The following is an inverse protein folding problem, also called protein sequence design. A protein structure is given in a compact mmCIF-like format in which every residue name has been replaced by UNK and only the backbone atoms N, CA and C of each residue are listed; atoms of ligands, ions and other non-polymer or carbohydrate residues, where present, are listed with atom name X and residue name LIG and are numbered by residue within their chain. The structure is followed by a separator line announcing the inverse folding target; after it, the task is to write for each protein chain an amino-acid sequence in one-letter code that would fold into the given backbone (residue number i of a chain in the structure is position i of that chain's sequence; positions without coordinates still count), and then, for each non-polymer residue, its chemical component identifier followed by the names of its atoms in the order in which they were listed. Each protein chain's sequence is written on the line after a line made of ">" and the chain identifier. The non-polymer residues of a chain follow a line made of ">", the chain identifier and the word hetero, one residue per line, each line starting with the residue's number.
data_IF_277357797627
#
_entry.id   IF_277357797627
#
_cell.length_a   1.000
_cell.length_b   1.000
_cell.length_c   1.000
_cell.angle_alpha   90.00
_cell.angle_beta   90.00
_cell.angle_gamma   90.00
#
_symmetry.space_group_name_H-M   'P 1'
#
loop_
_entity.id
_entity.type
_entity.pdbx_description
1 polymer ?
#
# COMPACT_ATOMS: atom_id res chain seq x y z
N UNK A 1 27.78 -27.32 3.86
CA UNK A 1 26.88 -26.77 4.68
C UNK A 1 26.43 -25.39 5.31
N UNK A 2 24.87 -25.66 4.87
CA UNK A 2 24.18 -24.01 5.14
C UNK A 2 24.18 -24.08 6.56
N UNK A 3 24.91 -23.13 6.86
CA UNK A 3 24.63 -22.86 8.33
C UNK A 3 23.31 -22.16 8.91
N UNK A 4 22.32 -22.97 9.77
CA UNK A 4 20.94 -22.07 9.80
C UNK A 4 20.84 -21.06 10.36
N UNK A 5 19.98 -20.14 10.05
CA UNK A 5 19.72 -18.87 10.94
C UNK A 5 21.02 -18.40 10.27
N UNK A 6 21.85 -18.21 9.42
CA UNK A 6 23.17 -17.26 9.10
C UNK A 6 22.68 -15.77 8.75
N UNK A 7 21.30 -15.42 8.31
CA UNK A 7 20.64 -14.48 8.00
C UNK A 7 20.64 -13.99 8.86
N UNK A 8 19.88 -14.16 10.32
CA UNK A 8 18.90 -13.92 11.18
C UNK A 8 20.61 -13.75 12.36
N UNK A 9 21.98 -14.55 12.52
CA UNK A 9 23.29 -13.97 13.31
C UNK A 9 23.74 -12.79 12.52
N UNK A 10 23.39 -12.32 11.75
CA UNK A 10 24.25 -11.20 10.91
C UNK A 10 23.52 -10.16 11.45
N UNK A 11 22.22 -10.40 11.35
CA UNK A 11 21.38 -9.10 11.95
C UNK A 11 21.48 -9.12 13.67
N UNK A 12 21.62 -10.40 13.97
CA UNK A 12 21.12 -10.43 15.88
C UNK A 12 23.05 -9.59 15.55
N UNK A 13 24.06 -10.02 15.51
CA UNK A 13 25.31 -9.13 15.66
C UNK A 13 25.37 -7.91 15.31
N UNK A 14 24.42 -7.00 14.21
CA UNK A 14 24.63 -5.99 14.03
C UNK A 14 24.03 -5.30 15.06
N UNK A 15 22.74 -6.10 15.61
CA UNK A 15 21.68 -5.06 16.49
C UNK A 15 22.52 -5.24 17.81
N UNK A 16 23.25 -6.11 18.27
CA UNK A 16 24.11 -6.01 19.49
C UNK A 16 24.83 -5.32 19.41
N UNK A 17 25.79 -4.58 18.44
CA UNK A 17 26.95 -4.27 18.15
C UNK A 17 26.19 -2.60 17.96
N UNK A 18 24.82 -2.25 18.09
CA UNK A 18 24.04 -0.60 17.66
C UNK A 18 24.87 0.37 18.39
N UNK A 19 24.83 1.04 18.29
CA UNK A 19 25.28 2.41 19.58
C UNK A 19 24.65 3.68 18.61
N UNK A 20 23.83 4.63 19.21
CA UNK A 20 23.35 5.85 18.86
C UNK A 20 22.13 5.53 18.07
N UNK A 21 21.93 5.17 16.94
CA UNK A 21 20.78 5.08 16.11
C UNK A 21 20.86 3.90 15.33
N UNK A 22 19.49 3.03 15.07
CA UNK A 22 19.25 2.00 14.41
C UNK A 22 18.27 2.52 13.21
N UNK A 23 18.45 2.12 12.39
CA UNK A 23 17.38 1.96 10.81
C UNK A 23 17.19 0.68 10.27
N UNK A 24 16.12 0.50 10.21
CA UNK A 24 15.23 -1.18 9.79
C UNK A 24 14.95 -0.68 8.57
N UNK A 25 14.99 -1.31 7.52
CA UNK A 25 14.64 -0.65 6.19
C UNK A 25 13.84 -2.36 5.67
N UNK A 26 12.70 -2.66 5.27
CA UNK A 26 12.53 -3.50 4.67
C UNK A 26 11.24 -3.58 4.17
N UNK A 27 10.63 -4.23 2.70
CA UNK A 27 8.99 -3.81 2.47
C UNK A 27 8.16 -4.84 3.14
N UNK A 28 8.92 -6.03 4.23
CA UNK A 28 7.94 -7.19 4.34
C UNK A 28 8.85 -6.98 5.75
N UNK A 29 7.77 -6.80 6.56
CA UNK A 29 8.85 -6.75 8.22
C UNK A 29 7.55 -7.16 9.09
N UNK A 30 7.83 -9.02 9.76
CA UNK A 30 6.82 -9.66 10.77
C UNK A 30 7.06 -9.01 12.26
N UNK A 31 5.57 -9.93 12.74
CA UNK A 31 5.68 -8.95 14.41
C UNK A 31 6.51 -9.04 15.12
N UNK A 32 6.68 -10.35 14.89
CA UNK A 32 7.96 -11.66 15.74
C UNK A 32 9.20 -11.41 15.72
N UNK A 33 9.38 -11.63 14.23
CA UNK A 33 10.55 -11.03 14.05
C UNK A 33 11.38 -9.50 14.53
N UNK A 34 10.62 -8.64 14.25
CA UNK A 34 10.85 -7.17 14.53
C UNK A 34 10.87 -6.94 15.97
N UNK A 35 9.91 -8.25 16.83
CA UNK A 35 10.29 -8.03 18.78
C UNK A 35 11.38 -8.55 18.80
N UNK A 36 11.49 -9.46 18.04
CA UNK A 36 13.00 -10.22 18.52
C UNK A 36 14.40 -9.59 18.07
N UNK A 37 14.17 -8.82 17.01
CA UNK A 37 15.40 -7.29 16.13
C UNK A 37 15.29 -6.62 17.57
N UNK A 38 14.41 -5.85 17.90
CA UNK A 38 14.22 -5.05 19.39
C UNK A 38 15.03 -5.48 20.51
N UNK A 39 14.99 -6.78 20.54
CA UNK A 39 15.25 -7.55 21.75
C UNK A 39 17.16 -7.31 22.05
N UNK A 40 17.26 -7.55 20.52
CA UNK A 40 18.76 -7.60 20.12
C UNK A 40 19.60 -5.90 20.50
N UNK A 41 18.71 -4.75 20.39
CA UNK A 41 18.80 -3.39 20.59
C UNK A 41 19.16 -3.33 21.86
N UNK A 42 20.71 -2.47 21.84
CA UNK A 42 21.20 -2.44 23.13
C UNK A 42 20.41 -1.23 23.91
N UNK A 43 20.31 -1.11 25.44
CA UNK A 43 19.25 0.33 25.97
C UNK A 43 20.02 1.32 25.66
N UNK A 44 20.52 1.57 25.88
CA UNK A 44 21.78 2.96 25.08
C UNK A 44 21.74 3.69 23.70
N UNK A 45 20.98 2.81 22.75
CA UNK A 45 20.32 3.02 21.81
C UNK A 45 19.39 4.18 21.79
N UNK A 46 19.30 5.46 21.39
CA UNK A 46 18.37 6.73 21.96
C UNK A 46 17.34 6.31 20.89
N UNK A 47 17.15 5.91 19.73
CA UNK A 47 16.35 5.88 18.06
C UNK A 47 16.41 4.74 17.58
N UNK A 48 15.05 4.08 17.03
CA UNK A 48 14.73 3.13 16.41
C UNK A 48 14.12 3.06 15.55
N UNK A 49 14.52 3.54 14.11
CA UNK A 49 13.65 3.64 12.75
C UNK A 49 13.50 2.28 11.82
N UNK A 50 12.21 2.22 12.19
CA UNK A 50 11.36 1.07 11.18
C UNK A 50 10.84 1.37 10.05
N UNK A 51 10.84 1.29 8.92
CA UNK A 51 10.81 1.88 7.39
C UNK A 51 10.06 0.48 6.83
N UNK A 52 9.00 0.35 6.29
CA UNK A 52 8.11 -0.49 5.87
C UNK A 52 7.35 0.23 4.86
N UNK A 53 6.66 -0.67 4.17
CA UNK A 53 5.18 -0.21 3.45
C UNK A 53 4.27 -1.32 3.99
N UNK A 54 2.91 -0.71 3.84
CA UNK A 54 1.70 -1.69 3.96
C UNK A 54 0.59 -1.26 2.62
N UNK A 55 0.59 -2.30 2.17
CA UNK A 55 -0.41 -2.67 0.69
C UNK A 55 -1.38 -3.63 1.21
N UNK A 56 -2.65 -3.47 1.06
CA UNK A 56 -4.10 -4.14 1.63
C UNK A 56 -3.60 -5.78 0.72
N UNK A 57 -3.18 -5.97 -0.10
CA UNK A 57 -3.15 -7.23 -0.80
C UNK A 57 -1.59 -8.18 -0.65
N UNK A 58 -0.81 -7.28 0.14
CA UNK A 58 0.57 -8.31 0.97
C UNK A 58 -0.15 -8.31 1.76
N UNK A 59 -1.56 -7.83 3.05
CA UNK A 59 -1.43 -7.99 4.02
C UNK A 59 -2.42 -8.70 3.77
N UNK A 60 -3.04 -9.13 3.26
CA UNK A 60 -4.29 -10.24 2.68
C UNK A 60 -3.51 -11.63 2.46
N UNK A 61 -2.31 -11.50 1.38
CA UNK A 61 -1.62 -12.91 1.54
C UNK A 61 -1.00 -13.16 2.92
N UNK A 62 -1.14 -11.76 3.98
CA UNK A 62 -0.09 -12.52 5.02
C UNK A 62 1.45 -12.60 4.76
N UNK A 63 2.05 -11.68 3.78
CA UNK A 63 3.20 -11.16 3.91
C UNK A 63 3.82 -10.14 4.37
N UNK A 64 2.97 -9.27 4.97
CA UNK A 64 3.18 -8.04 5.69
C UNK A 64 2.43 -7.95 7.16
N UNK A 65 2.65 -7.19 8.10
CA UNK A 65 1.84 -6.81 9.18
C UNK A 65 2.44 -5.89 9.70
N UNK A 66 0.72 -5.60 9.20
CA UNK A 66 0.55 -3.64 10.04
C UNK A 66 0.42 -3.65 11.88
N UNK A 67 0.42 -5.24 12.52
CA UNK A 67 0.55 -4.92 13.71
C UNK A 67 2.37 -4.78 14.33
N UNK A 68 2.73 -4.51 13.56
CA UNK A 68 4.09 -4.28 14.14
C UNK A 68 3.94 -2.57 14.73
N UNK A 69 2.88 -1.96 14.54
CA UNK A 69 2.36 -0.75 15.30
C UNK A 69 2.48 -0.40 16.44
N UNK A 70 1.93 -1.85 17.18
CA UNK A 70 2.12 -2.13 18.21
C UNK A 70 2.92 -1.87 19.23
N UNK A 71 3.93 -2.63 18.64
CA UNK A 71 5.49 -2.65 19.23
C UNK A 71 6.23 -1.19 19.31
N UNK A 72 5.50 -0.54 18.76
CA UNK A 72 6.12 1.17 18.91
C UNK A 72 5.21 1.50 20.11
N UNK A 73 4.01 1.12 20.66
CA UNK A 73 3.74 1.67 22.21
C UNK A 73 3.92 0.81 23.30
N UNK A 74 5.00 -0.37 22.81
CA UNK A 74 6.00 -0.94 24.21
C UNK A 74 7.25 -0.47 24.07
N UNK A 75 7.87 0.16 22.87
CA UNK A 75 9.27 0.45 23.16
C UNK A 75 8.85 1.80 22.57
N UNK A 76 9.28 2.99 23.28
CA UNK A 76 9.42 4.34 23.10
C UNK A 76 10.38 4.83 22.35
N UNK A 77 11.60 4.06 21.88
CA UNK A 77 12.53 4.56 21.30
C UNK A 77 12.13 3.97 19.59
N UNK A 78 11.40 2.78 19.35
CA UNK A 78 10.68 2.35 17.85
C UNK A 78 9.42 3.87 17.59
N UNK A 79 9.93 3.99 16.15
CA UNK A 79 9.06 4.79 15.30
C UNK A 79 9.18 4.06 14.12
N UNK A 80 7.75 4.06 13.50
CA UNK A 80 7.53 3.38 12.43
C UNK A 80 6.76 4.17 11.13
N UNK A 81 7.98 4.33 9.98
CA UNK A 81 7.26 4.89 9.12
C UNK A 81 6.90 3.93 7.85
N UNK A 82 6.18 4.57 6.87
CA UNK A 82 5.21 4.13 5.67
C UNK A 82 6.26 4.62 4.49
N UNK A 83 6.95 3.96 3.26
CA UNK A 83 7.19 4.65 2.21
C UNK A 83 6.84 3.30 1.25
N UNK A 84 5.46 3.81 0.51
CA UNK A 84 4.85 2.83 -0.21
C UNK A 84 5.41 2.20 -1.30
N UNK A 85 6.46 2.99 -2.41
CA UNK A 85 7.33 2.53 -3.06
C UNK A 85 8.57 1.67 -2.57
N UNK A 86 8.44 1.21 -1.31
CA UNK A 86 9.55 0.79 -0.88
C UNK A 86 10.13 -0.89 -1.31
N UNK A 87 11.23 -0.92 -1.75
CA UNK A 87 11.59 -2.46 -2.19
C UNK A 87 12.98 -2.58 -1.66
N UNK A 88 13.25 -1.44 -1.34
CA UNK A 88 15.03 -1.91 -0.70
C UNK A 88 15.07 -2.96 0.93
N UNK A 89 16.12 -3.73 1.35
CA UNK A 89 16.27 -4.03 2.09
C UNK A 89 17.85 -4.03 3.05
N UNK A 90 17.66 -2.93 3.86
CA UNK A 90 18.89 -2.38 4.50
C UNK A 90 18.70 -2.09 5.94
N UNK A 91 20.00 -2.71 6.99
CA UNK A 91 19.95 -2.59 8.23
C UNK A 91 21.02 -2.10 8.78
N UNK A 92 20.85 -0.62 9.32
CA UNK A 92 22.32 0.62 9.76
C UNK A 92 22.51 0.42 11.44
N UNK A 93 23.41 0.28 11.38
CA UNK A 93 23.36 0.52 13.14
C UNK A 93 24.94 1.87 13.04
N UNK A 94 24.62 3.37 13.76
CA UNK A 94 26.05 3.51 13.75
C UNK A 94 26.83 3.60 12.38
N UNK A 95 28.07 3.19 12.20
CA UNK A 95 28.89 3.19 10.95
C UNK A 95 28.79 2.00 9.94
N UNK A 96 28.02 0.89 10.34
CA UNK A 96 27.75 -0.84 9.76
C UNK A 96 26.32 -0.35 9.07
N UNK A 97 26.49 -1.20 7.83
CA UNK A 97 25.03 -1.56 7.44
C UNK A 97 25.09 -2.99 6.59
N UNK A 98 24.57 -3.35 6.64
CA UNK A 98 24.01 -4.71 6.16
C UNK A 98 22.42 -4.66 4.62
N UNK A 99 22.98 -4.94 3.99
CA UNK A 99 22.13 -4.85 2.55
C UNK A 99 22.31 -6.10 1.81
N UNK A 100 20.75 -6.35 1.34
CA UNK A 100 20.61 -7.80 0.39
C UNK A 100 19.46 -7.97 0.01
N UNK A 101 19.33 -9.14 0.28
CA UNK A 101 17.66 -9.77 -0.18
C UNK A 101 16.97 -10.16 0.66
N UNK A 102 17.38 -9.94 1.93
CA UNK A 102 16.48 -10.28 2.89
C UNK A 102 15.53 -9.46 3.57
N UNK A 103 14.35 -9.66 3.38
CA UNK A 103 13.47 -9.10 4.49
C UNK A 103 13.24 -9.34 5.73
N UNK A 104 12.88 -8.15 6.69
CA UNK A 104 12.83 -9.10 8.35
C UNK A 104 11.37 -9.66 8.53
N UNK A 105 11.51 -11.26 7.95
CA UNK A 105 10.54 -12.24 8.40
C UNK A 105 11.25 -12.98 8.86
N UNK A 106 10.52 -14.52 9.18
CA UNK A 106 10.86 -15.64 9.12
C UNK A 106 11.53 -16.49 8.38
N UNK A 107 10.87 -16.44 6.94
CA UNK A 107 11.52 -17.06 6.14
C UNK A 107 12.63 -16.71 5.87
N UNK A 108 13.09 -15.37 5.53
CA UNK A 108 13.96 -14.40 5.02
C UNK A 108 15.52 -14.48 6.26
N UNK A 109 14.90 -14.52 7.16
CA UNK A 109 15.59 -14.83 8.46
C UNK A 109 16.44 -16.14 8.88
N UNK A 110 15.85 -17.32 7.96
CA UNK A 110 16.15 -18.32 8.48
C UNK A 110 15.54 -18.88 9.75
N UNK A 111 14.56 -18.24 10.28
CA UNK A 111 13.79 -18.64 11.62
C UNK A 111 13.00 -20.12 11.58
N UNK A 112 12.69 -20.53 10.57
CA UNK A 112 11.75 -21.14 10.12
C UNK A 112 12.27 -22.43 9.74
N UNK A 113 11.22 -23.81 9.40
CA UNK A 113 11.95 -24.91 9.21
C UNK A 113 12.02 -24.97 7.57
N UNK A 114 11.23 -23.93 6.94
CA UNK A 114 11.80 -24.29 5.51
C UNK A 114 12.45 -22.55 4.58
N UNK A 115 13.45 -22.23 5.08
CA UNK A 115 14.02 -20.49 4.98
C UNK A 115 14.35 -20.56 3.22
N UNK A 116 13.82 -19.56 3.33
CA UNK A 116 14.53 -18.63 1.98
C UNK A 116 16.23 -18.49 2.04
N UNK A 117 16.68 -18.59 0.74
CA UNK A 117 17.97 -18.26 0.23
C UNK A 117 18.12 -17.11 0.15
N UNK A 118 19.12 -16.06 1.13
CA UNK A 118 18.94 -14.89 0.73
C UNK A 118 20.44 -14.68 1.30
N UNK A 119 20.79 -13.17 1.07
CA UNK A 119 22.08 -12.75 1.26
C UNK A 119 22.43 -11.56 1.89
N UNK A 120 22.90 -11.32 3.07
CA UNK A 120 23.44 -10.14 3.11
C UNK A 120 24.74 -9.76 3.03
N UNK A 121 25.42 -8.62 2.63
CA UNK A 121 26.76 -7.87 2.76
C UNK A 121 26.52 -6.74 3.37
N UNK A 122 28.09 -7.01 4.32
CA UNK A 122 28.08 -6.08 5.38
C UNK A 122 28.99 -4.83 3.93
N UNK A 123 28.40 -3.43 4.11
CA UNK A 123 28.95 -2.19 3.35
C UNK A 123 28.76 -1.50 4.55
N UNK A 124 29.91 0.12 4.19
CA UNK A 124 30.02 1.06 4.83
C UNK A 124 28.72 1.59 5.01
N UNK A 125 28.03 2.71 6.07
CA UNK A 125 27.11 3.09 6.29
C UNK A 125 27.17 4.72 5.69
N UNK A 126 28.74 4.84 4.61
CA UNK A 126 29.15 5.91 4.22
C UNK A 126 28.79 5.88 3.08
N UNK A 127 29.06 4.61 2.13
CA UNK A 127 28.94 4.46 0.81
C UNK A 127 27.59 4.76 0.50
N UNK A 128 28.02 5.86 -0.95
CA UNK A 128 27.11 6.93 -1.26
C UNK A 128 25.87 5.77 -2.21
N UNK A 129 25.56 5.11 -2.43
CA UNK A 129 24.13 4.22 -2.70
C UNK A 129 22.85 4.01 -1.19
N UNK A 130 24.13 4.21 -0.12
CA UNK A 130 23.11 4.06 1.52
C UNK A 130 22.46 5.65 1.49
N UNK A 131 23.96 6.21 1.34
CA UNK A 131 23.15 7.85 1.40
C UNK A 131 21.89 8.27 0.30
N UNK A 132 22.06 8.29 -0.83
CA UNK A 132 20.90 8.10 -2.08
C UNK A 132 19.29 7.48 -1.49
N UNK A 133 19.37 5.89 -1.19
CA UNK A 133 18.58 5.37 -1.31
C UNK A 133 17.68 5.70 0.59
N UNK A 134 18.56 6.24 1.42
CA UNK A 134 17.95 6.73 2.86
C UNK A 134 17.54 7.96 2.36
N UNK A 135 17.82 8.65 1.75
CA UNK A 135 17.28 10.22 0.85
C UNK A 135 15.74 10.15 0.53
N UNK A 136 15.95 8.94 -0.47
CA UNK A 136 14.76 8.86 -1.31
C UNK A 136 13.60 8.37 -0.19
N UNK A 137 14.41 7.68 0.33
CA UNK A 137 13.37 7.34 1.61
C UNK A 137 12.75 8.31 2.52
N UNK A 138 13.53 9.17 2.78
CA UNK A 138 13.08 10.30 3.72
C UNK A 138 12.27 11.42 2.49
N UNK A 139 12.45 11.49 1.78
CA UNK A 139 11.90 12.56 0.86
C UNK A 139 10.30 12.11 0.84
N UNK A 140 9.57 10.80 0.92
CA UNK A 140 8.88 10.05 0.51
C UNK A 140 8.34 9.13 1.71
N UNK A 141 8.69 8.85 2.60
CA UNK A 141 7.96 7.91 4.04
C UNK A 141 7.35 8.79 5.12
N UNK A 142 6.13 8.48 5.17
CA UNK A 142 5.38 9.10 6.04
C UNK A 142 5.16 8.48 7.63
N UNK A 143 5.12 9.31 8.96
CA UNK A 143 5.33 8.44 9.78
C UNK A 143 3.98 7.61 10.02
N UNK A 144 4.03 6.39 10.21
CA UNK A 144 2.49 5.41 10.67
C UNK A 144 2.16 5.77 11.29
N UNK A 145 0.87 5.90 11.63
CA UNK A 145 0.02 5.92 12.81
C UNK A 145 -1.36 4.73 13.08
N UNK A 146 -2.06 4.25 14.37
CA UNK A 146 -2.68 3.60 14.18
C UNK A 146 -3.80 3.33 13.79
N UNK A 147 -4.66 4.22 12.70
CA UNK A 147 -5.34 4.36 12.32
C UNK A 147 -5.14 3.78 10.81
N UNK A 148 -4.00 4.05 10.06
CA UNK A 148 -3.48 3.57 9.30
C UNK A 148 -3.69 2.30 8.93
N UNK A 149 -2.74 1.43 10.37
CA UNK A 149 -3.26 0.23 10.34
C UNK A 149 -3.89 -0.55 10.34
N UNK A 150 -4.56 -0.07 11.30
CA UNK A 150 -6.32 -0.54 11.32
C UNK A 150 -6.91 -0.50 9.55
N UNK A 151 -6.99 0.85 9.07
CA UNK A 151 -7.53 0.52 7.63
C UNK A 151 -7.03 -0.55 6.60
N UNK A 152 -5.72 -0.66 7.00
CA UNK A 152 -4.73 -1.51 6.10
C UNK A 152 -5.83 -2.97 6.52
N UNK A 153 -5.72 -3.18 7.38
CA UNK A 153 -6.45 -4.38 8.11
C UNK A 153 -7.56 -4.96 7.65
N UNK A 154 -8.58 -3.89 7.69
CA UNK A 154 -10.07 -4.03 7.22
C UNK A 154 -9.69 -3.97 5.88
N UNK A 155 -9.31 -3.28 4.87
CA UNK A 155 -8.91 -3.62 3.05
C UNK A 155 -8.67 -5.31 2.73
N UNK A 156 -7.83 -5.56 3.79
CA UNK A 156 -7.23 -6.94 3.47
C UNK A 156 -7.95 -7.84 4.09
N UNK A 157 -8.66 -7.62 5.00
CA UNK A 157 -9.95 -8.29 5.29
C UNK A 157 -11.19 -8.92 4.17
N UNK A 158 -11.25 -7.60 3.30
CA UNK A 158 -12.21 -7.49 2.68
C UNK A 158 -11.77 -8.39 1.27
N UNK A 159 -10.59 -7.76 0.78
CA UNK A 159 -10.22 -8.96 0.03
C UNK A 159 -10.16 -10.43 0.41
N UNK A 160 -9.57 -10.78 1.33
CA UNK A 160 -9.52 -12.08 1.74
C UNK A 160 -11.32 -12.54 1.15
N UNK A 161 -12.07 -12.01 1.94
CA UNK A 161 -13.34 -12.72 1.87
C UNK A 161 -14.13 -12.93 0.07
N UNK A 162 -13.29 -11.94 -1.24
CA UNK A 162 -13.33 -11.67 -1.91
C UNK A 162 -12.94 -12.73 -3.01
N UNK A 163 -11.68 -13.11 -2.08
CA UNK A 163 -10.62 -14.30 -2.96
C UNK A 163 -11.15 -15.89 -3.06
N UNK A 164 -11.43 -16.44 -4.33
CA UNK A 164 -12.09 -17.50 -4.62
C UNK A 164 -11.58 -18.49 -3.89
N UNK A 165 -12.16 -19.23 -2.84
CA UNK A 165 -11.70 -20.48 -2.20
C UNK A 165 -11.09 -21.56 -3.47
N UNK A 166 -9.75 -21.69 -2.93
CA UNK A 166 -8.85 -21.84 -4.52
C UNK A 166 -9.08 -23.32 -4.57
N UNK A 167 -9.96 -23.34 -5.55
CA UNK A 167 -10.13 -24.41 -6.68
C UNK A 167 -11.56 -25.09 -7.36
N UNK A 168 -11.39 -24.73 -8.58
CA UNK A 168 -12.53 -24.72 -9.69
C UNK A 168 -13.72 -23.55 -10.47
N UNK A 169 -12.70 -22.85 -10.01
CA UNK A 169 -13.30 -21.59 -10.91
C UNK A 169 -12.25 -20.70 -11.76
N UNK A 170 -10.95 -21.42 -12.55
CA UNK A 170 -10.17 -20.89 -13.30
C UNK A 170 -10.59 -20.10 -14.08
N UNK A 171 -11.33 -18.84 -13.91
CA UNK A 171 -11.37 -17.65 -15.11
C UNK A 171 -12.55 -17.53 -15.23
N UNK A 172 -14.12 -17.46 -14.50
CA UNK A 172 -14.79 -16.58 -14.76
C UNK A 172 -15.15 -14.97 -14.15
N UNK A 173 -14.82 -15.06 -13.05
CA UNK A 173 -14.56 -14.10 -12.03
C UNK A 173 -13.22 -12.79 -12.67
N UNK A 174 -12.90 -13.13 -12.88
CA UNK A 174 -11.15 -12.13 -13.31
C UNK A 174 -11.92 -11.56 -14.02
N UNK A 175 -13.23 -11.14 -14.55
CA UNK A 175 -13.77 -10.46 -15.55
C UNK A 175 -14.49 -9.32 -15.32
N UNK A 176 -14.92 -9.27 -13.85
CA UNK A 176 -15.39 -7.61 -13.23
C UNK A 176 -14.39 -6.82 -12.40
N UNK A 177 -13.75 -5.73 -13.39
CA UNK A 177 -12.87 -4.85 -13.01
C UNK A 177 -13.45 -3.79 -11.93
N UNK A 178 -12.93 -3.39 -10.92
CA UNK A 178 -13.11 -2.66 -10.14
C UNK A 178 -14.03 -1.45 -10.61
N UNK A 179 -14.97 -1.23 -10.26
CA UNK A 179 -16.31 0.20 -10.24
C UNK A 179 -16.87 1.04 -8.92
N UNK A 180 -16.11 2.23 -9.13
CA UNK A 180 -16.34 3.08 -7.83
C UNK A 180 -17.81 2.82 -7.40
N UNK A 181 -18.44 2.65 -6.10
CA UNK A 181 -19.38 2.47 -5.29
C UNK A 181 -20.04 3.85 -4.30
N UNK A 182 -18.71 4.76 -3.78
CA UNK A 182 -19.08 5.68 -3.42
C UNK A 182 -19.42 6.60 -4.15
N UNK A 183 -20.57 7.62 -4.05
CA UNK A 183 -20.86 8.74 -4.89
C UNK A 183 -20.13 9.58 -3.82
N UNK A 184 -19.29 9.73 -3.17
CA UNK A 184 -18.83 10.50 -2.18
C UNK A 184 -16.98 10.98 -2.65
N UNK A 185 -16.18 10.84 -3.73
CA UNK A 185 -15.40 10.71 -4.09
C UNK A 185 -14.15 11.20 -3.06
N UNK A 186 -14.67 12.89 -2.79
CA UNK A 186 -14.51 14.11 -1.80
C UNK A 186 -14.12 13.41 -0.50
N UNK A 187 -14.96 12.35 -0.05
CA UNK A 187 -14.97 11.99 1.42
C UNK A 187 -13.89 10.70 1.41
N UNK A 188 -13.26 9.81 0.57
CA UNK A 188 -12.57 8.70 0.30
C UNK A 188 -10.83 8.89 0.94
N UNK A 189 -10.35 10.08 0.17
CA UNK A 189 -9.05 10.98 1.64
C UNK A 189 -9.41 10.98 2.64
N UNK A 190 -10.13 11.85 3.10
CA UNK A 190 -10.30 12.16 4.40
C UNK A 190 -10.69 10.87 5.33
N UNK A 191 -10.84 9.92 4.69
CA UNK A 191 -11.60 8.59 5.38
C UNK A 191 -10.30 7.91 5.47
N UNK A 192 -9.19 7.49 4.37
CA UNK A 192 -8.48 7.25 4.73
C UNK A 192 -7.09 7.71 5.29
N UNK A 193 -7.27 8.80 5.57
CA UNK A 193 -5.96 9.47 6.39
C UNK A 193 -6.96 9.76 7.83
N UNK A 194 -7.82 8.85 8.78
CA UNK A 194 -8.32 8.50 9.71
C UNK A 194 -9.52 10.11 10.34
N UNK A 195 -9.21 11.14 9.66
CA UNK A 195 -9.74 12.91 9.42
C UNK A 195 -11.43 12.61 9.62
N UNK A 196 -11.96 11.49 8.94
CA UNK A 196 -13.98 11.85 8.83
C UNK A 196 -14.05 10.77 9.23
N UNK A 197 -15.20 10.48 10.49
CA UNK A 197 -15.90 9.88 9.89
C UNK A 197 -17.71 9.31 9.18
N UNK A 198 -17.97 8.59 9.12
CA UNK A 198 -19.32 8.33 8.46
C UNK A 198 -20.41 7.63 8.79
N UNK A 199 -22.15 7.36 8.78
CA UNK A 199 -22.21 6.35 8.78
C UNK A 199 -21.88 5.19 8.34
N UNK A 200 -22.43 4.10 9.24
CA UNK A 200 -21.55 2.57 8.32
C UNK A 200 -22.07 2.14 7.09
N UNK A 201 -23.32 3.04 6.47
CA UNK A 201 -23.12 2.13 5.14
C UNK A 201 -22.36 3.21 4.19
N UNK A 202 -22.09 4.50 4.56
CA UNK A 202 -20.91 5.44 3.80
C UNK A 202 -19.85 4.75 3.99
N UNK A 203 -19.47 4.43 4.85
CA UNK A 203 -17.89 3.94 5.56
C UNK A 203 -17.74 2.33 4.89
N UNK A 204 -18.91 1.43 4.98
CA UNK A 204 -18.82 0.23 4.30
C UNK A 204 -18.40 0.48 2.50
N UNK A 205 -18.70 1.48 1.88
CA UNK A 205 -18.68 1.95 0.17
C UNK A 205 -17.68 2.19 0.32
N UNK A 206 -16.88 3.48 0.70
CA UNK A 206 -15.95 3.76 1.40
C UNK A 206 -14.16 3.19 1.20
N UNK A 207 -14.79 2.38 2.02
CA UNK A 207 -13.86 1.06 2.56
C UNK A 207 -13.59 0.10 1.58
N UNK A 208 -14.83 -0.76 0.67
CA UNK A 208 -14.72 -1.17 -0.02
C UNK A 208 -14.26 -0.30 -1.19
N UNK A 209 -13.97 0.45 -2.23
CA UNK A 209 -13.49 1.25 -2.74
C UNK A 209 -12.11 1.30 -2.41
N UNK A 210 -11.48 1.92 -1.52
CA UNK A 210 -10.39 1.55 -1.16
C UNK A 210 -9.64 0.29 -0.99
N UNK A 211 -10.48 -0.91 -0.85
CA UNK A 211 -10.03 -2.00 -1.01
C UNK A 211 -9.65 -2.55 -1.80
N UNK A 212 -10.69 -2.80 -3.07
CA UNK A 212 -10.35 -2.72 -4.50
C UNK A 212 -9.14 -2.07 -5.31
N UNK A 213 -9.07 -0.72 -4.74
CA UNK A 213 -7.78 0.24 -5.35
C UNK A 213 -7.09 -0.61 -5.04
N UNK A 214 -6.65 -0.96 -3.81
CA UNK A 214 -5.47 -1.40 -3.60
C UNK A 214 -4.83 -0.54 -2.74
N UNK A 215 -5.06 0.67 -2.24
CA UNK A 215 -4.53 2.06 -2.09
C UNK A 215 -3.20 1.24 -0.90
N UNK A 216 -1.68 1.54 -1.23
CA UNK A 216 -1.34 1.60 0.40
C UNK A 216 -1.32 2.64 1.33
N UNK A 217 -1.05 2.21 2.27
CA UNK A 217 -0.66 2.90 3.37
C UNK A 217 0.03 4.20 3.36
N UNK A 218 -0.66 5.42 3.80
CA UNK A 218 1.21 6.18 3.84
C UNK A 218 0.88 7.41 2.78
N UNK A 219 0.29 7.07 1.96
CA UNK A 219 -0.21 8.18 0.34
C UNK A 219 0.10 9.41 1.08
N UNK A 220 0.30 10.74 0.62
CA UNK A 220 -0.06 11.87 0.41
C UNK A 220 -1.83 12.24 -0.64
N UNK A 221 -2.19 13.24 -0.26
CA UNK A 221 -3.37 13.43 -0.90
C UNK A 221 -2.93 13.61 -2.09
N UNK A 222 -1.69 14.14 -2.63
CA UNK A 222 -1.23 14.24 -4.23
C UNK A 222 -1.18 12.67 -4.70
N UNK A 223 -0.12 11.98 -4.12
CA UNK A 223 -0.36 10.67 -4.09
C UNK A 223 -1.50 9.61 -4.36
N UNK A 224 -2.24 9.57 -3.40
CA UNK A 224 -3.14 9.35 -3.20
C UNK A 224 -4.70 9.48 -4.64
N UNK A 225 -4.23 10.76 -5.12
CA UNK A 225 -5.67 10.92 -6.01
C UNK A 225 -4.93 10.58 -7.42
N UNK A 226 -2.63 10.76 -7.56
CA UNK A 226 -2.67 9.62 -8.78
C UNK A 226 -3.01 8.16 -9.19
N UNK A 227 -2.95 8.01 -7.77
CA UNK A 227 -2.97 6.29 -7.35
C UNK A 227 -4.29 5.92 -8.14
N UNK A 228 -5.25 6.70 -7.18
CA UNK A 228 -7.04 6.60 -7.65
C UNK A 228 -7.19 7.06 -9.33
N UNK A 229 -6.74 7.76 -9.94
CA UNK A 229 -6.45 8.58 -11.30
C UNK A 229 -5.90 7.29 -12.36
N UNK A 230 -4.51 6.77 -11.95
CA UNK A 230 -4.21 5.39 -12.45
C UNK A 230 -5.17 4.48 -12.47
N UNK A 231 -5.70 3.74 -11.36
CA UNK A 231 -7.00 2.55 -11.44
C UNK A 231 -8.06 3.05 -11.96
N UNK A 232 -8.44 4.19 -12.12
CA UNK A 232 -10.02 4.92 -12.58
C UNK A 232 -9.68 4.30 -14.51
N UNK A 233 -8.04 4.61 -14.98
CA UNK A 233 -7.70 4.44 -16.29
C UNK A 233 -7.57 2.89 -16.89
N UNK A 234 -7.58 2.00 -15.51
CA UNK A 234 -7.44 1.13 -16.32
C UNK A 234 -9.05 -0.09 -16.58
N UNK A 235 -9.95 1.26 -15.98
CA UNK A 235 -11.30 0.83 -16.70
C UNK A 235 -11.98 0.09 -17.61
N UNK A 236 -11.89 -0.97 -18.43
CA UNK A 236 -11.93 -0.85 -19.64
C UNK A 236 -13.29 0.00 -20.23
N UNK A 237 -14.10 0.12 -19.37
CA UNK A 237 -15.18 1.16 -20.17
C UNK A 237 -14.88 2.44 -20.34
N UNK A 238 -13.49 3.19 -19.98
CA UNK A 238 -13.09 4.20 -19.81
C UNK A 238 -11.68 4.51 -21.23
N UNK A 239 -11.50 3.26 -21.39
CA UNK A 239 -10.44 3.23 -22.74
C UNK A 239 -10.52 4.13 -23.63
N UNK A 240 -11.76 4.22 -24.57
CA UNK A 240 -11.97 5.65 -25.54
C UNK A 240 -11.18 7.02 -24.68
N UNK A 241 -11.91 7.07 -23.45
CA UNK A 241 -11.08 8.05 -22.91
C UNK A 241 -9.98 8.70 -22.79
N UNK A 242 -9.33 7.35 -22.20
CA UNK A 242 -7.52 7.27 -22.27
C UNK A 242 -6.67 7.25 -23.59
N UNK A 243 -8.05 6.72 -24.46
CA UNK A 243 -6.99 7.45 -25.47
C UNK A 243 -7.17 8.39 -26.49
N UNK A 244 -7.82 9.21 -25.44
CA UNK A 244 -7.76 11.05 -26.08
C UNK A 244 -8.99 10.97 -26.87
N UNK A 245 -10.35 10.13 -26.90
CA UNK A 245 -11.66 10.40 -27.55
C UNK A 245 -12.71 10.89 -26.45
N UNK A 246 -13.67 11.49 -27.11
CA UNK A 246 -14.60 12.02 -26.34
C UNK A 246 -15.51 10.91 -26.08
N UNK A 247 -16.14 10.49 -24.44
CA UNK A 247 -17.01 9.83 -23.53
C UNK A 247 -18.35 10.40 -23.27
N UNK A 248 -19.14 9.91 -23.61
CA UNK A 248 -20.90 10.53 -23.45
C UNK A 248 -21.18 9.48 -22.14
N UNK A 249 -22.31 10.08 -21.40
CA UNK A 249 -22.70 9.64 -20.70
C UNK A 249 -23.53 8.21 -21.32
N UNK A 250 -24.08 8.42 -22.21
CA UNK A 250 -24.56 7.07 -23.27
C UNK A 250 -23.53 6.04 -23.74
N UNK A 251 -22.23 6.34 -23.78
CA UNK A 251 -21.43 5.77 -24.38
C UNK A 251 -20.81 4.65 -23.23
N UNK A 252 -20.62 5.27 -21.90
CA UNK A 252 -20.06 4.94 -20.97
C UNK A 252 -21.09 3.69 -20.31
N UNK A 253 -22.54 4.25 -19.92
CA UNK A 253 -23.61 3.43 -20.15
C UNK A 253 -23.97 2.43 -20.73
N UNK A 254 -23.73 2.25 -21.58
CA UNK A 254 -23.63 1.12 -22.51
C UNK A 254 -22.57 -0.19 -22.80
N UNK A 255 -21.27 0.80 -22.78
CA UNK A 255 -19.79 0.20 -22.17
C UNK A 255 -20.43 -0.67 -20.97
N UNK A 256 -20.60 -0.03 -19.89
CA UNK A 256 -20.98 -1.01 -18.60
C UNK A 256 -21.82 -2.01 -18.94
N UNK A 257 -23.01 -1.72 -19.47
CA UNK A 257 -24.29 -2.83 -20.06
C UNK A 257 -23.00 -4.33 -20.35
N UNK A 258 -22.42 -3.51 -21.25
CA UNK A 258 -21.97 -4.53 -22.61
C UNK A 258 -20.75 -5.22 -22.04
N UNK A 259 -19.75 -5.08 -21.06
CA UNK A 259 -18.82 -5.49 -20.41
C UNK A 259 -18.72 -5.66 -18.95
N UNK A 260 -19.68 -5.12 -18.21
CA UNK A 260 -20.16 -5.24 -16.88
C UNK A 260 -21.28 -6.36 -16.55
N UNK A 261 -21.90 -6.45 -17.75
CA UNK A 261 -23.58 -7.10 -17.32
C UNK A 261 -24.43 -6.26 -17.04
N UNK A 262 -24.43 -5.25 -16.52
CA UNK A 262 -25.43 -4.29 -15.61
C UNK A 262 -26.34 -3.95 -16.08
N UNK A 263 -27.52 -3.76 -15.35
CA UNK A 263 -28.74 -3.47 -15.46
C UNK A 263 -28.47 -1.41 -15.96
N UNK A 264 -29.57 -1.36 -17.12
CA UNK A 264 -30.01 0.37 -17.06
C UNK A 264 -30.16 0.71 -15.50
N UNK A 265 -30.55 0.38 -14.88
CA UNK A 265 -30.56 1.26 -13.52
C UNK A 265 -29.12 1.32 -12.93
N UNK A 266 -28.59 0.18 -12.78
CA UNK A 266 -27.30 -0.11 -12.21
C UNK A 266 -25.97 0.77 -13.14
N UNK A 267 -26.30 0.65 -14.45
CA UNK A 267 -25.47 1.43 -15.84
C UNK A 267 -25.34 2.32 -15.23
N UNK A 268 -26.71 3.53 -15.28
CA UNK A 268 -27.22 4.51 -15.10
C UNK A 268 -26.23 4.93 -13.74
N UNK A 269 -26.52 4.61 -12.75
CA UNK A 269 -25.88 4.85 -11.44
C UNK A 269 -24.31 4.59 -11.42
N UNK A 270 -23.68 3.67 -12.00
CA UNK A 270 -22.33 3.26 -12.30
C UNK A 270 -21.97 4.66 -12.68
N UNK A 271 -22.79 4.68 -14.48
CA UNK A 271 -21.94 6.23 -14.74
C UNK A 271 -21.29 7.35 -14.03
N UNK A 272 -22.97 7.99 -13.52
CA UNK A 272 -22.91 9.24 -12.47
C UNK A 272 -21.81 9.09 -11.18
N UNK A 273 -21.73 7.84 -10.90
CA UNK A 273 -20.49 7.62 -9.87
C UNK A 273 -19.30 7.71 -10.39
N UNK A 274 -18.63 6.59 -11.33
CA UNK A 274 -17.42 7.31 -12.16
C UNK A 274 -17.18 8.78 -12.78
N UNK A 275 -18.37 9.16 -13.28
CA UNK A 275 -18.73 10.58 -13.53
C UNK A 275 -18.09 11.40 -12.16
N UNK A 276 -18.56 11.24 -11.16
CA UNK A 276 -17.79 12.20 -9.75
C UNK A 276 -16.75 11.73 -9.22
N UNK A 277 -15.84 10.66 -9.78
CA UNK A 277 -14.29 10.39 -9.19
C UNK A 277 -13.79 10.61 -10.19
N UNK A 278 -14.05 10.81 -11.95
CA UNK A 278 -13.01 11.42 -12.89
C UNK A 278 -13.01 13.02 -12.73
N UNK A 279 -14.26 13.60 -12.18
CA UNK A 279 -13.75 14.96 -11.76
C UNK A 279 -13.26 15.37 -10.48
N UNK A 280 -13.08 14.13 -9.89
CA UNK A 280 -12.53 14.81 -8.37
C UNK A 280 -11.45 14.59 -8.56
N UNK A 281 -10.39 13.56 -8.96
CA UNK A 281 -9.30 12.83 -9.06
C UNK A 281 -8.51 12.81 -10.28
N UNK A 282 -9.02 13.11 -11.48
CA UNK A 282 -8.65 13.30 -12.87
C UNK A 282 -8.92 14.71 -12.96
N UNK A 283 -8.32 14.44 -14.27
CA UNK A 283 -8.30 16.17 -14.67
C UNK A 283 -9.33 15.94 -16.41
N UNK A 284 -10.50 15.87 -15.85
CA UNK A 284 -11.53 15.53 -16.97
C UNK A 284 -12.50 16.58 -16.27
N UNK A 285 -13.53 17.44 -17.42
CA UNK A 285 -14.03 18.63 -16.94
C UNK A 285 -15.88 17.98 -18.21
N UNK A 286 -16.49 18.25 -17.79
CA UNK A 286 -17.86 18.47 -18.31
C UNK A 286 -18.59 19.64 -19.02
N UNK A 287 -18.94 19.16 -20.33
CA UNK A 287 -20.00 20.41 -21.01
C UNK A 287 -20.89 20.12 -21.16
N UNK A 288 -21.95 21.46 -21.44
CA UNK A 288 -23.34 21.68 -20.04
C UNK A 288 -24.58 21.30 -21.17
N UNK A 289 -25.27 20.58 -20.94
CA UNK A 289 -26.35 20.17 -21.60
C UNK A 289 -26.48 18.22 -22.23
N UNK A 290 -25.68 17.66 -22.49
CA UNK A 290 -25.50 16.46 -22.24
C UNK A 290 -24.14 16.09 -21.57
N UNK A 291 -23.71 15.11 -20.80
CA UNK A 291 -22.51 15.07 -20.10
C UNK A 291 -21.43 14.70 -20.56
N UNK A 292 -20.70 15.04 -21.43
CA UNK A 292 -19.75 14.83 -22.02
C UNK A 292 -18.10 14.93 -20.99
N UNK A 293 -17.61 13.54 -21.27
CA UNK A 293 -15.92 13.84 -20.50
C UNK A 293 -14.85 14.26 -21.43
N UNK A 294 -14.20 14.77 -21.08
CA UNK A 294 -12.65 15.28 -22.29
C UNK A 294 -11.71 15.37 -21.37
N UNK A 295 -10.55 15.45 -21.81
CA UNK A 295 -9.12 15.45 -20.92
C UNK A 295 -9.07 17.01 -20.97
N UNK A 296 -8.47 17.53 -19.90
CA UNK A 296 -8.67 18.91 -19.47
C UNK A 296 -8.87 19.50 -18.08
N UNK A 297 -8.30 20.74 -17.78
CA UNK A 297 -8.53 21.28 -16.85
C UNK A 297 -9.78 22.46 -17.43
N UNK A 298 -10.66 22.60 -16.72
CA UNK A 298 -11.79 23.14 -16.90
C UNK A 298 -11.22 25.21 -16.78
N UNK A 299 -11.19 25.53 -17.82
CA UNK A 299 -10.77 26.78 -17.47
C UNK A 299 -11.79 27.96 -16.86
N UNK A 300 -11.49 28.16 -16.04
CA UNK A 300 -12.32 29.40 -15.18
C UNK A 300 -12.06 30.45 -15.62
#
# INVERSE_FOLDING_TARGET
>A
MTEPAHIWRQIEELMTGAHGRVTLVAPFIKREVLAATLSAVPASVESIECITRWVPEEVAAGVSDPEIIELAEDDKRLRIALCPSLHAKLYLTGERCLIGSANLTGKATGRVTNPNIEILVEVSATHPEVGRVLAEIEACAIEAAPHMAALVRRQAELLKEHRPAASDQLREEAQQGWYPVTRRPEAVYPYYCGRARFGRSVEAAILRDLAFLGVPAGLTEAEFSDWVESRLREIPALRALVEGDRLTNVDLQHALQEQAGLTDEQAKRATETIAAWLRHFGRFYTDVGTWELRHGRELS
#
